data_IF_705031539491
#
_entry.id   IF_705031539491
#
_cell.length_a   1.000
_cell.length_b   1.000
_cell.length_c   1.000
_cell.angle_alpha   90.00
_cell.angle_beta   90.00
_cell.angle_gamma   90.00
#
_symmetry.space_group_name_H-M   'P 1'
#
loop_
_entity.id
_entity.type
_entity.pdbx_description
1 polymer ?
#
# COMPACT_ATOMS: atom_id res chain seq x y z
N UNK A 1 6.85 -6.80 -21.72
CA UNK A 1 6.21 -5.47 -21.97
C UNK A 1 6.32 -5.08 -20.41
N UNK A 2 6.88 -3.95 -20.48
CA UNK A 2 6.45 -3.05 -19.18
C UNK A 2 5.05 -2.17 -19.21
N UNK A 3 4.22 -2.51 -18.44
CA UNK A 3 3.22 -1.99 -18.68
C UNK A 3 3.18 -1.08 -17.27
N UNK A 4 2.71 0.19 -17.21
CA UNK A 4 2.33 1.16 -15.77
C UNK A 4 1.04 1.82 -16.11
N UNK A 5 0.53 1.85 -14.91
CA UNK A 5 -0.63 2.42 -14.86
C UNK A 5 -1.16 3.60 -14.03
N UNK A 6 -1.51 4.43 -14.36
CA UNK A 6 -1.85 5.81 -13.50
C UNK A 6 -2.73 5.73 -13.05
N UNK A 7 -3.50 5.60 -11.52
CA UNK A 7 -4.90 5.11 -11.09
C UNK A 7 -5.32 6.83 -10.84
N UNK A 8 -4.62 7.64 -10.84
CA UNK A 8 -5.38 9.46 -10.78
C UNK A 8 -5.79 9.83 -12.04
N UNK A 9 -4.87 9.57 -13.26
CA UNK A 9 -5.25 9.89 -14.55
C UNK A 9 -6.19 8.85 -15.46
N UNK A 10 -6.37 7.60 -14.68
CA UNK A 10 -6.80 6.26 -15.53
C UNK A 10 -5.77 6.15 -17.00
N UNK A 11 -4.59 6.09 -16.71
CA UNK A 11 -3.74 6.33 -17.47
C UNK A 11 -2.90 5.25 -17.69
N UNK A 12 -3.04 4.11 -18.55
CA UNK A 12 -1.97 3.24 -18.84
C UNK A 12 -0.62 3.49 -19.86
N UNK A 13 0.26 2.92 -19.74
CA UNK A 13 1.25 3.42 -20.26
C UNK A 13 2.46 1.94 -20.96
N UNK A 14 2.74 1.84 -22.09
CA UNK A 14 3.05 0.60 -22.31
C UNK A 14 4.19 1.54 -22.83
N UNK A 15 5.80 1.01 -22.10
CA UNK A 15 7.13 1.86 -22.25
C UNK A 15 6.65 3.21 -22.34
N UNK A 16 7.02 3.93 -22.93
CA UNK A 16 6.96 5.66 -23.41
C UNK A 16 5.61 5.70 -23.76
N UNK A 17 5.05 5.02 -24.46
CA UNK A 17 3.48 5.46 -25.21
C UNK A 17 2.50 5.24 -23.95
N UNK A 18 1.77 6.89 -24.10
CA UNK A 18 0.58 6.97 -23.50
C UNK A 18 -0.77 6.81 -23.74
N UNK A 19 -1.61 5.66 -23.23
CA UNK A 19 -2.81 5.43 -23.57
C UNK A 19 -4.00 5.72 -22.56
N UNK A 20 -4.90 6.87 -22.61
CA UNK A 20 -5.79 7.37 -21.87
C UNK A 20 -6.87 6.25 -21.87
N UNK A 21 -7.50 6.30 -20.93
CA UNK A 21 -8.75 5.40 -21.06
C UNK A 21 -9.94 5.93 -22.13
N UNK A 22 -10.29 5.01 -22.51
CA UNK A 22 -11.67 5.43 -23.58
C UNK A 22 -13.06 5.01 -22.18
N UNK A 23 -12.81 4.08 -21.76
CA UNK A 23 -14.42 3.81 -20.84
C UNK A 23 -13.44 3.14 -19.66
N UNK A 24 -14.80 3.37 -18.42
CA UNK A 24 -14.27 2.76 -16.94
C UNK A 24 -15.51 1.79 -16.74
N UNK A 25 -15.98 1.28 -17.61
CA UNK A 25 -16.66 0.10 -17.02
C UNK A 25 -16.12 -1.02 -16.33
N UNK A 26 -16.84 -1.47 -15.35
CA UNK A 26 -16.69 -2.44 -14.59
C UNK A 26 -17.22 -3.39 -14.93
N UNK A 27 -16.37 -4.71 -15.69
CA UNK A 27 -17.20 -5.67 -15.61
C UNK A 27 -16.19 -7.08 -15.09
N UNK A 28 -16.32 -8.46 -15.38
CA UNK A 28 -16.22 -9.15 -14.70
C UNK A 28 -15.20 -9.69 -15.80
N UNK A 29 -13.86 -9.65 -15.78
CA UNK A 29 -12.58 -10.18 -17.30
C UNK A 29 -12.33 -11.41 -16.89
N UNK A 30 -12.41 -11.88 -15.83
CA UNK A 30 -12.03 -13.49 -15.79
C UNK A 30 -11.54 -13.66 -14.45
N UNK A 31 -10.34 -14.42 -13.82
CA UNK A 31 -10.05 -15.14 -13.09
C UNK A 31 -8.19 -14.59 -12.31
N UNK A 32 -8.12 -14.58 -11.49
CA UNK A 32 -6.45 -14.32 -10.94
C UNK A 32 -5.41 -15.40 -11.19
N UNK A 33 -4.65 -15.61 -11.71
CA UNK A 33 -3.48 -16.03 -12.15
C UNK A 33 -2.80 -16.48 -10.46
N UNK A 34 -2.82 -15.37 -9.86
CA UNK A 34 -2.03 -15.35 -8.40
C UNK A 34 -3.11 -15.95 -7.25
N UNK A 35 -4.23 -16.21 -7.12
CA UNK A 35 -5.03 -16.25 -6.24
C UNK A 35 -6.46 -16.92 -6.59
N UNK A 36 -6.88 -16.92 -7.93
CA UNK A 36 -7.78 -17.67 -8.50
C UNK A 36 -9.45 -17.41 -8.32
N UNK A 37 -9.32 -15.34 -7.75
CA UNK A 37 -10.48 -14.70 -7.43
C UNK A 37 -10.87 -14.27 -8.69
N UNK A 38 -11.83 -14.14 -8.46
CA UNK A 38 -12.61 -13.05 -10.11
C UNK A 38 -11.59 -11.67 -10.16
N UNK A 39 -11.45 -11.52 -11.20
CA UNK A 39 -10.98 -9.89 -11.60
C UNK A 39 -11.60 -8.67 -12.32
N UNK A 40 -12.12 -8.27 -12.24
CA UNK A 40 -12.86 -6.52 -12.36
C UNK A 40 -11.90 -6.00 -13.31
N UNK A 41 -12.33 -5.50 -14.35
CA UNK A 41 -11.79 -4.48 -15.13
C UNK A 41 -12.25 -2.72 -14.30
N UNK A 42 -10.76 -2.02 -14.60
CA UNK A 42 -11.13 -0.45 -14.00
C UNK A 42 -10.84 0.63 -15.27
N UNK A 43 -10.46 -0.06 -16.20
CA UNK A 43 -10.05 0.49 -18.05
C UNK A 43 -9.97 0.26 -18.89
N UNK A 44 -10.63 0.80 -20.15
CA UNK A 44 -10.34 0.27 -21.45
C UNK A 44 -9.17 1.45 -22.31
N UNK A 45 -8.20 0.69 -22.77
CA UNK A 45 -7.24 1.19 -23.46
C UNK A 45 -7.59 0.65 -25.27
N UNK A 46 -6.63 1.47 -26.01
CA UNK A 46 -6.48 0.66 -27.19
C UNK A 46 -4.87 0.76 -27.42
N UNK A 47 -4.29 0.04 -28.02
CA UNK A 47 -2.99 0.04 -28.55
C UNK A 47 -2.80 0.09 -30.17
N UNK A 48 -3.05 0.54 -30.89
CA UNK A 48 -2.60 0.53 -32.47
C UNK A 48 -3.95 -0.18 -32.38
N UNK A 49 -4.41 -1.78 -33.21
CA UNK A 49 -5.38 -2.37 -33.37
C UNK A 49 -5.64 -3.79 -32.19
N UNK A 50 -5.30 -3.39 -30.49
CA UNK A 50 -5.37 -4.01 -29.89
C UNK A 50 -5.84 -3.12 -29.01
N UNK A 51 -6.89 -3.95 -27.41
CA UNK A 51 -7.93 -3.37 -26.57
C UNK A 51 -6.93 -3.88 -25.38
N UNK A 52 -6.67 -3.37 -24.75
CA UNK A 52 -6.23 -3.33 -23.51
C UNK A 52 -6.56 -3.24 -22.68
N UNK A 53 -7.20 -4.04 -21.58
CA UNK A 53 -7.84 -3.70 -20.37
C UNK A 53 -7.01 -3.82 -19.27
N UNK A 54 -7.12 -2.80 -19.09
CA UNK A 54 -6.67 -2.76 -16.94
C UNK A 54 -7.63 -3.24 -15.87
N UNK A 55 -6.81 -4.44 -15.46
CA UNK A 55 -7.75 -4.90 -14.12
C UNK A 55 -7.08 -5.07 -12.93
N UNK A 56 -8.01 -5.25 -11.69
CA UNK A 56 -7.72 -5.34 -10.78
C UNK A 56 -8.51 -6.90 -10.21
N UNK A 57 -7.69 -7.51 -9.12
CA UNK A 57 -8.80 -8.61 -8.83
C UNK A 57 -9.25 -8.33 -6.89
N UNK A 58 -10.17 -8.71 -7.15
CA UNK A 58 -11.00 -8.85 -5.77
C UNK A 58 -10.63 -8.90 -4.56
N UNK A 59 -9.72 -10.20 -4.68
CA UNK A 59 -9.65 -10.36 -3.20
C UNK A 59 -7.48 -9.79 -3.12
N UNK A 60 -7.07 -10.30 -3.81
CA UNK A 60 -5.28 -9.87 -3.47
C UNK A 60 -5.29 -8.55 -4.05
N UNK A 61 -5.69 -7.92 -5.06
CA UNK A 61 -5.71 -6.50 -5.55
C UNK A 61 -4.37 -6.39 -5.96
N UNK A 62 -3.75 -7.56 -6.61
CA UNK A 62 -3.08 -7.83 -7.87
C UNK A 62 -3.46 -6.84 -9.46
N UNK A 63 -2.66 -6.09 -9.79
CA UNK A 63 -3.11 -5.30 -11.19
C UNK A 63 -2.45 -6.41 -12.30
N UNK A 64 -3.44 -6.41 -13.19
CA UNK A 64 -2.92 -6.81 -14.61
C UNK A 64 -3.54 -6.01 -16.01
N UNK A 65 -2.83 -6.18 -17.22
CA UNK A 65 -3.35 -5.93 -18.32
C UNK A 65 -3.81 -7.23 -19.04
N UNK A 66 -4.72 -7.07 -19.66
CA UNK A 66 -5.12 -8.24 -20.37
C UNK A 66 -5.42 -7.41 -21.76
N UNK A 67 -4.72 -8.30 -22.62
CA UNK A 67 -4.82 -8.08 -24.00
C UNK A 67 -5.53 -8.43 -25.40
N UNK A 68 -5.85 -8.02 -25.73
CA UNK A 68 -7.51 -8.56 -26.43
C UNK A 68 -6.89 -8.37 -28.33
N UNK A 69 -6.85 -9.10 -29.19
CA UNK A 69 -7.10 -8.37 -30.60
C UNK A 69 -8.47 -7.76 -31.00
N UNK A 70 -8.61 -7.51 -32.12
CA UNK A 70 -9.85 -6.12 -32.09
C UNK A 70 -11.10 -6.88 -32.51
N UNK A 71 -11.02 -8.70 -32.57
CA UNK A 71 -12.53 -9.15 -32.13
C UNK A 71 -12.55 -9.37 -31.02
N UNK A 72 -12.07 -8.76 -29.73
CA UNK A 72 -11.97 -9.45 -28.44
C UNK A 72 -11.60 -10.69 -28.25
N UNK A 73 -10.59 -11.43 -29.22
CA UNK A 73 -9.78 -12.91 -28.62
C UNK A 73 -8.79 -12.63 -27.33
N UNK A 74 -8.74 -13.47 -26.50
CA UNK A 74 -7.69 -13.08 -26.07
C UNK A 74 -6.24 -13.23 -26.20
N UNK A 75 -5.22 -12.78 -26.19
CA UNK A 75 -3.88 -12.52 -26.92
C UNK A 75 -3.08 -12.95 -25.57
N UNK A 76 -3.07 -12.31 -24.12
CA UNK A 76 -1.78 -12.35 -23.14
C UNK A 76 -2.73 -11.45 -22.38
N UNK A 77 -1.62 -11.90 -20.63
CA UNK A 77 -1.70 -10.93 -20.25
C UNK A 77 -0.44 -10.81 -18.94
N UNK A 78 -0.30 -9.59 -18.54
CA UNK A 78 0.91 -9.16 -17.83
C UNK A 78 0.29 -8.36 -16.81
N UNK A 79 1.44 -8.58 -15.53
CA UNK A 79 1.36 -7.94 -14.43
C UNK A 79 1.39 -6.08 -14.49
N UNK A 80 0.61 -5.13 -14.16
CA UNK A 80 0.76 -3.53 -14.16
C UNK A 80 1.28 -2.96 -13.11
N UNK A 81 2.42 -2.24 -13.28
CA UNK A 81 2.89 -1.56 -12.06
C UNK A 81 2.26 -0.15 -12.09
N UNK A 82 2.13 0.37 -10.71
CA UNK A 82 1.23 1.45 -10.33
C UNK A 82 1.86 2.61 -10.38
N UNK A 83 1.82 3.65 -11.00
CA UNK A 83 1.81 5.18 -10.78
C UNK A 83 1.30 6.36 -10.08
N UNK A 84 1.40 7.39 -9.35
CA UNK A 84 3.00 7.24 -9.11
C UNK A 84 3.28 5.86 -7.89
N UNK A 85 4.67 4.83 -8.48
CA UNK A 85 4.78 3.99 -7.54
C UNK A 85 4.70 4.03 -6.35
N UNK A 86 3.82 3.25 -5.82
CA UNK A 86 2.93 3.57 -4.29
C UNK A 86 4.57 3.27 -3.53
N UNK A 87 4.69 4.79 -3.22
CA UNK A 87 5.78 4.57 -1.86
C UNK A 87 5.05 3.62 -0.84
N UNK A 88 5.62 2.80 0.07
CA UNK A 88 5.12 2.07 0.81
C UNK A 88 5.41 3.16 2.08
N UNK A 89 4.30 3.99 2.38
CA UNK A 89 4.31 4.95 3.42
C UNK A 89 4.39 3.77 4.56
N UNK A 90 5.56 3.76 4.87
CA UNK A 90 6.18 2.56 6.02
C UNK A 90 6.03 3.65 6.97
N UNK A 91 5.31 3.89 7.75
CA UNK A 91 5.43 4.59 9.10
C UNK A 91 6.66 4.85 9.60
N UNK A 92 7.08 6.01 10.13
CA UNK A 92 8.81 6.10 10.29
C UNK A 92 9.09 5.11 11.82
N UNK A 93 9.66 4.19 11.63
CA UNK A 93 9.63 3.42 12.41
C UNK A 93 11.43 3.81 13.82
N UNK A 94 10.43 4.18 14.86
CA UNK A 94 11.06 4.26 16.49
C UNK A 94 11.99 3.24 16.94
N UNK A 95 13.15 3.13 16.99
CA UNK A 95 14.08 2.25 17.50
C UNK A 95 14.65 2.01 18.48
N UNK A 96 15.11 3.84 18.99
CA UNK A 96 15.93 4.27 19.58
C UNK A 96 15.43 5.62 20.79
N UNK A 97 16.13 6.11 21.68
CA UNK A 97 16.20 6.72 22.29
C UNK A 97 15.88 8.44 21.74
N UNK A 98 16.94 8.56 20.47
CA UNK A 98 16.55 9.62 19.80
C UNK A 98 15.44 9.96 19.42
N UNK A 99 15.12 9.04 18.24
CA UNK A 99 13.66 8.82 17.55
C UNK A 99 12.69 9.51 18.89
N UNK A 100 12.97 8.45 19.89
CA UNK A 100 11.66 8.89 21.02
C UNK A 100 11.68 10.07 22.14
N UNK A 101 12.76 10.70 21.60
CA UNK A 101 12.64 12.42 21.68
C UNK A 101 12.61 13.01 21.32
N UNK A 102 12.94 13.04 19.97
CA UNK A 102 12.29 13.65 18.76
C UNK A 102 10.49 13.64 18.63
N UNK A 103 9.55 12.75 19.24
CA UNK A 103 8.69 12.31 19.60
C UNK A 103 7.99 13.60 20.48
N UNK A 104 6.93 15.04 19.89
CA UNK A 104 6.25 15.77 21.28
C UNK A 104 5.86 15.19 22.10
N UNK A 105 6.26 15.28 23.40
CA UNK A 105 5.45 14.38 24.36
C UNK A 105 3.98 14.34 24.85
N UNK A 106 3.39 15.60 24.26
CA UNK A 106 1.83 16.12 24.20
C UNK A 106 1.73 14.78 23.09
N UNK A 107 2.25 14.26 22.06
CA UNK A 107 1.85 13.13 21.06
C UNK A 107 1.86 11.61 22.06
N UNK A 108 2.72 11.63 23.19
CA UNK A 108 3.03 10.65 23.70
C UNK A 108 1.92 10.57 24.44
N UNK A 109 1.57 11.61 25.49
CA UNK A 109 0.62 11.77 26.33
C UNK A 109 -0.70 11.65 26.28
N UNK A 110 -1.09 11.39 24.71
CA UNK A 110 -2.41 11.48 24.49
C UNK A 110 -2.41 9.83 24.23
N UNK A 111 -1.46 9.18 24.16
CA UNK A 111 -2.07 7.73 24.34
C UNK A 111 -1.22 7.11 25.68
N UNK A 112 0.00 6.87 25.71
CA UNK A 112 0.28 6.57 26.81
C UNK A 112 0.33 7.26 28.27
N UNK A 113 -0.35 6.63 29.54
CA UNK A 113 0.19 6.99 30.63
C UNK A 113 2.28 7.57 31.48
N UNK A 114 1.77 8.77 32.18
CA UNK A 114 3.06 8.86 32.42
C UNK A 114 4.08 7.42 32.78
N UNK A 115 4.18 6.42 33.72
CA UNK A 115 4.33 5.67 33.96
C UNK A 115 5.02 4.43 32.80
N UNK A 116 4.15 4.51 31.41
CA UNK A 116 4.15 4.05 30.64
C UNK A 116 5.13 4.72 29.32
N UNK A 117 5.65 6.04 29.71
CA UNK A 117 6.19 6.98 28.99
C UNK A 117 7.65 6.61 29.51
N UNK A 118 7.76 6.96 30.77
CA UNK A 118 8.84 6.65 31.37
C UNK A 118 9.56 5.42 31.08
N UNK A 119 8.45 3.79 30.77
CA UNK A 119 9.13 2.50 30.91
C UNK A 119 9.64 2.41 29.09
N UNK A 120 8.93 3.32 28.64
CA UNK A 120 9.57 3.47 26.81
C UNK A 120 10.58 4.21 27.02
N UNK A 121 11.29 5.23 27.86
CA UNK A 121 12.87 6.05 27.58
C UNK A 121 13.35 5.46 28.24
N UNK A 122 13.16 4.41 29.14
CA UNK A 122 13.98 3.37 30.30
C UNK A 122 14.50 2.38 28.98
N UNK A 123 13.63 1.77 28.22
CA UNK A 123 13.56 0.93 27.48
C UNK A 123 14.80 1.27 26.13
N UNK A 124 14.33 2.15 25.90
CA UNK A 124 15.03 3.31 24.65
C UNK A 124 16.12 3.58 25.12
N UNK A 125 16.83 3.95 26.02
CA UNK A 125 17.91 4.11 26.59
C UNK A 125 19.01 2.96 27.21
N UNK A 126 18.32 1.77 27.10
CA UNK A 126 19.29 0.71 27.44
C UNK A 126 18.90 0.49 29.31
N UNK A 127 18.04 0.78 30.13
CA UNK A 127 17.95 0.86 31.22
C UNK A 127 16.86 -0.20 31.54
N UNK A 128 16.72 -0.87 32.66
CA UNK A 128 15.49 -1.46 33.02
C UNK A 128 14.24 -1.21 33.36
N UNK A 129 13.33 -1.13 32.41
CA UNK A 129 11.84 -0.35 32.51
C UNK A 129 11.28 -1.48 33.68
N UNK A 130 10.31 -0.83 34.21
CA UNK A 130 9.33 -1.45 34.81
C UNK A 130 8.51 -2.41 34.06
N UNK A 131 8.41 -3.65 33.87
CA UNK A 131 8.22 -4.64 33.36
C UNK A 131 6.29 -4.40 33.00
N UNK A 132 5.83 -4.29 34.03
CA UNK A 132 4.17 -4.02 33.72
C UNK A 132 3.95 -2.76 33.22
N UNK A 133 4.76 -1.70 33.35
CA UNK A 133 4.58 -0.39 32.52
C UNK A 133 4.54 -0.80 30.83
N UNK A 134 6.27 -1.34 30.41
CA UNK A 134 6.60 -1.38 29.00
C UNK A 134 5.24 -1.86 28.62
N UNK A 135 4.70 -3.58 29.48
CA UNK A 135 3.93 -4.55 28.55
C UNK A 135 2.68 -3.74 28.29
N UNK A 136 2.05 -2.73 29.28
CA UNK A 136 1.06 -1.72 28.96
C UNK A 136 1.05 -0.95 27.96
N UNK A 137 2.13 -0.37 27.53
CA UNK A 137 2.89 0.95 26.61
C UNK A 137 2.41 -0.55 25.29
N UNK A 138 3.35 -1.25 24.80
CA UNK A 138 3.62 -2.24 23.95
C UNK A 138 1.85 -2.54 23.61
N UNK A 139 0.86 -2.67 24.05
CA UNK A 139 -0.06 -2.84 23.78
C UNK A 139 -0.83 -1.74 22.91
N UNK A 140 -0.50 -0.58 23.00
CA UNK A 140 -1.24 0.45 22.58
C UNK A 140 -0.17 1.41 21.35
N UNK A 141 0.95 0.03 20.68
CA UNK A 141 1.84 0.76 19.67
C UNK A 141 0.95 1.17 18.80
N UNK A 142 -0.03 -0.04 17.76
CA UNK A 142 -0.99 -0.30 17.25
C UNK A 142 -1.96 1.54 17.02
N UNK A 143 -2.23 1.49 17.78
CA UNK A 143 -3.40 2.85 18.50
C UNK A 143 -2.44 4.00 18.45
N UNK A 144 -0.65 3.82 18.71
CA UNK A 144 -0.29 4.96 18.45
C UNK A 144 0.34 5.49 17.25
N UNK A 145 0.18 4.22 16.36
CA UNK A 145 1.03 4.20 14.94
C UNK A 145 -0.56 4.85 14.28
N UNK A 146 -1.39 4.26 14.48
CA UNK A 146 -2.71 4.77 13.79
C UNK A 146 -2.91 6.30 13.79
N UNK A 147 -2.94 6.80 14.79
CA UNK A 147 -3.26 8.11 15.37
C UNK A 147 -2.04 9.00 14.88
N UNK A 148 -0.66 8.68 15.08
CA UNK A 148 0.36 9.27 14.42
C UNK A 148 0.85 8.95 13.24
N UNK A 149 0.75 7.69 12.58
CA UNK A 149 1.72 7.64 11.65
C UNK A 149 3.24 7.33 11.98
N UNK A 150 3.27 6.34 13.28
CA UNK A 150 4.66 6.87 13.69
C UNK A 150 4.55 4.68 14.34
N UNK A 151 5.55 4.31 13.95
CA UNK A 151 5.58 2.60 14.31
C UNK A 151 6.65 3.22 15.55
N UNK A 152 6.30 2.19 16.66
CA UNK A 152 7.27 2.44 17.68
C UNK A 152 7.98 0.63 17.78
N UNK A 153 9.40 0.67 17.86
CA UNK A 153 9.43 -0.88 18.31
C UNK A 153 10.76 -0.76 19.16
N UNK A 154 10.40 -0.55 19.90
CA UNK A 154 11.04 -0.77 21.43
C UNK A 154 11.33 -2.24 22.64
#
# INVERSE_FOLDING_TARGET
>A
MDYRYDLQDNVLYMGETRMPAYSLEENEIGTCTHCDSSMVSISYHVSGEEIVVATKCTACGAFYAIIYGPEWNWVDETPISLLPVPIPISNPVIRDLEGLGAIPLKKLEAVFSKGEIEALFARAGEKAPIRQYLYRARKKYEQFEEIFELRLEL
#
